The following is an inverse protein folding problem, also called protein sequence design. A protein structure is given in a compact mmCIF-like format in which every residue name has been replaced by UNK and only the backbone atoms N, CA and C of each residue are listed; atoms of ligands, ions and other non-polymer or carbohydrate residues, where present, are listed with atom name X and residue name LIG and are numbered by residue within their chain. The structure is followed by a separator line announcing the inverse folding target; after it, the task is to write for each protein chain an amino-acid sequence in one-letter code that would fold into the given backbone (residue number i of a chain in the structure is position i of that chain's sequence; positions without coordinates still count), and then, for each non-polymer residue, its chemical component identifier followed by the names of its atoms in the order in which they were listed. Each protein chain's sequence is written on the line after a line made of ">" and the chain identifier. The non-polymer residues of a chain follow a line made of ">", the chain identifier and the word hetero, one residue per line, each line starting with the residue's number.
data_IF_513242221223
#
_entry.id   IF_513242221223
#
_cell.length_a   1.000
_cell.length_b   1.000
_cell.length_c   1.000
_cell.angle_alpha   90.00
_cell.angle_beta   90.00
_cell.angle_gamma   90.00
#
_symmetry.space_group_name_H-M   'P 1'
#
loop_
_entity.id
_entity.type
_entity.pdbx_description
1 polymer ?
#
# COMPACT_ATOMS: atom_id res chain seq x y z
N UNK A 1 -16.60 19.75 -25.51
CA UNK A 1 -17.28 18.72 -25.21
C UNK A 1 -15.46 17.89 -25.51
N UNK A 2 -14.88 18.02 -26.23
CA UNK A 2 -13.55 18.19 -26.17
C UNK A 2 -13.05 17.88 -25.11
N UNK A 3 -12.77 19.10 -24.41
CA UNK A 3 -12.14 19.45 -23.40
C UNK A 3 -12.69 18.84 -22.06
N UNK A 4 -14.13 18.70 -22.31
CA UNK A 4 -14.19 17.78 -20.64
C UNK A 4 -14.10 16.02 -21.03
N UNK A 5 -14.09 15.74 -22.61
CA UNK A 5 -13.28 14.12 -22.42
C UNK A 5 -12.03 14.14 -22.04
N UNK A 6 -11.03 15.48 -22.58
CA UNK A 6 -9.76 15.31 -22.25
C UNK A 6 -9.63 15.75 -20.36
N UNK A 7 -10.39 16.43 -19.75
CA UNK A 7 -10.73 16.25 -18.75
C UNK A 7 -10.56 14.97 -17.60
N UNK A 8 -11.47 14.08 -18.02
CA UNK A 8 -11.15 12.62 -17.80
C UNK A 8 -10.55 12.31 -17.70
N UNK A 9 -9.83 11.76 -19.31
CA UNK A 9 -8.72 11.41 -19.87
C UNK A 9 -7.24 11.67 -18.92
N UNK A 10 -7.33 12.85 -18.51
CA UNK A 10 -5.90 13.77 -17.92
C UNK A 10 -5.81 13.12 -16.46
N UNK A 11 -7.05 12.33 -16.04
CA UNK A 11 -7.17 12.33 -14.63
C UNK A 11 -5.91 11.36 -13.61
N UNK A 12 -5.05 12.24 -13.27
CA UNK A 12 -3.70 11.21 -12.82
C UNK A 12 -4.37 9.93 -12.03
N UNK A 13 -3.57 8.47 -11.81
CA UNK A 13 -4.20 7.55 -11.12
C UNK A 13 -3.94 7.77 -10.15
N UNK A 14 -4.53 7.05 -9.14
CA UNK A 14 -4.68 7.29 -8.02
C UNK A 14 -3.76 6.54 -7.02
N UNK A 15 -2.81 7.40 -6.28
CA UNK A 15 -1.40 6.20 -5.73
C UNK A 15 -1.62 5.78 -4.46
N UNK A 16 -1.24 4.59 -4.33
CA UNK A 16 -1.55 3.69 -3.36
C UNK A 16 -0.36 3.29 -2.45
N UNK A 17 -0.07 3.65 -1.18
CA UNK A 17 1.50 3.20 -1.08
C UNK A 17 0.98 1.86 -0.02
N UNK A 18 1.96 1.23 -0.17
CA UNK A 18 1.65 -0.58 0.95
C UNK A 18 2.60 -0.41 1.88
N UNK A 19 2.07 -0.97 2.35
CA UNK A 19 2.26 -1.41 4.22
C UNK A 19 2.74 -2.40 3.89
N UNK A 20 3.82 -3.75 4.99
CA UNK A 20 4.15 -5.04 4.51
C UNK A 20 3.02 -5.36 4.89
N UNK A 21 1.83 -5.42 5.55
CA UNK A 21 1.23 -6.32 6.05
C UNK A 21 0.07 -6.12 4.78
N UNK A 22 0.12 -5.42 4.20
CA UNK A 22 -1.03 -5.62 2.96
C UNK A 22 -0.52 -6.49 2.11
N UNK A 23 0.72 -6.08 1.82
CA UNK A 23 1.40 -7.11 1.18
C UNK A 23 0.76 -8.75 1.70
N UNK A 24 1.08 -8.96 2.78
CA UNK A 24 0.70 -10.27 3.05
C UNK A 24 -0.59 -10.87 2.49
N UNK A 25 -1.99 -9.80 2.72
CA UNK A 25 -3.18 -10.19 2.57
C UNK A 25 -3.58 -11.33 1.61
N UNK A 26 -2.66 -11.68 0.62
CA UNK A 26 -3.28 -12.91 -0.37
C UNK A 26 -2.81 -14.01 -0.21
N UNK A 27 -0.92 -13.96 0.86
CA UNK A 27 -0.72 -15.35 1.10
C UNK A 27 -1.50 -15.59 2.68
N UNK A 28 -2.32 -14.86 3.32
CA UNK A 28 -2.84 -14.58 4.89
C UNK A 28 -4.37 -15.01 4.66
N UNK A 29 -4.96 -14.76 3.50
CA UNK A 29 -6.38 -14.44 3.79
C UNK A 29 -7.08 -15.11 2.21
N UNK A 30 -5.65 -15.55 1.33
CA UNK A 30 -6.20 -16.42 -0.02
C UNK A 30 -7.27 -15.25 -0.97
N UNK A 31 -6.65 -13.95 -0.44
CA UNK A 31 -7.56 -13.08 -1.53
C UNK A 31 -6.64 -12.49 -2.81
N UNK A 32 -7.68 -12.74 -3.79
CA UNK A 32 -7.10 -11.47 -4.97
C UNK A 32 -6.98 -10.18 -4.68
N UNK A 33 -5.47 -9.67 -4.43
CA UNK A 33 -5.50 -8.58 -3.92
C UNK A 33 -6.19 -7.26 -5.09
N UNK A 34 -5.40 -7.88 -6.36
CA UNK A 34 -5.57 -6.97 -7.52
C UNK A 34 -7.10 -6.70 -8.04
N UNK A 35 -7.47 -8.29 -7.78
CA UNK A 35 -9.17 -7.71 -8.28
C UNK A 35 -10.27 -6.82 -6.91
N UNK A 36 -10.11 -6.78 -5.73
CA UNK A 36 -9.73 -6.27 -4.97
C UNK A 36 -10.04 -5.00 -4.81
N UNK A 37 -8.69 -4.53 -5.54
CA UNK A 37 -8.66 -2.89 -5.50
C UNK A 37 -8.93 -2.73 -6.18
N UNK A 38 -9.11 -3.10 -7.89
CA UNK A 38 -10.00 -2.84 -9.29
C UNK A 38 -11.37 -2.54 -8.71
N UNK A 39 -12.03 -3.44 -7.95
CA UNK A 39 -13.22 -3.65 -7.50
C UNK A 39 -13.61 -1.76 -6.53
N UNK A 40 -12.72 -2.09 -6.02
CA UNK A 40 -12.72 -0.74 -4.84
C UNK A 40 -13.18 0.49 -5.24
N UNK A 41 -11.65 0.25 -6.02
CA UNK A 41 -11.41 1.99 -6.50
C UNK A 41 -12.06 2.51 -7.72
N UNK A 42 -12.52 1.23 -8.45
CA UNK A 42 -13.38 1.82 -9.81
C UNK A 42 -12.84 3.16 -10.32
N UNK A 43 -11.24 3.01 -10.81
CA UNK A 43 -10.27 4.13 -11.71
C UNK A 43 -8.78 3.58 -11.63
N UNK A 44 -8.50 4.29 -12.30
CA UNK A 44 -6.77 3.60 -11.99
C UNK A 44 -6.03 4.38 -11.05
N UNK A 45 -5.12 2.86 -10.65
CA UNK A 45 -4.29 3.18 -9.56
C UNK A 45 -3.25 2.74 -9.71
N UNK A 46 -2.21 3.39 -9.13
CA UNK A 46 -0.37 3.16 -9.09
C UNK A 46 -0.30 2.43 -7.38
N UNK A 47 0.45 1.35 -7.47
CA UNK A 47 0.62 0.83 -6.23
C UNK A 47 2.58 1.17 -6.04
N UNK A 48 2.57 1.77 -4.97
CA UNK A 48 4.03 2.29 -4.74
C UNK A 48 4.44 1.42 -3.22
N UNK A 49 6.02 0.61 -3.82
CA UNK A 49 6.88 0.21 -2.30
C UNK A 49 7.94 1.10 -2.50
N UNK A 50 7.41 1.75 -0.86
CA UNK A 50 8.77 2.12 -0.51
C UNK A 50 10.09 1.69 -0.55
N UNK A 51 11.18 2.17 -0.33
CA UNK A 51 12.38 1.64 -0.16
C UNK A 51 12.54 0.87 1.50
N UNK A 52 12.10 1.07 2.69
CA UNK A 52 12.05 0.91 3.90
C UNK A 52 10.91 -0.19 4.18
N UNK A 53 9.42 -0.36 3.41
CA UNK A 53 9.00 -1.24 3.43
C UNK A 53 9.73 -2.36 2.76
N UNK A 54 10.30 -2.22 1.23
CA UNK A 54 10.77 -3.54 0.88
C UNK A 54 11.87 -3.64 1.59
N UNK A 55 13.05 -3.11 2.35
CA UNK A 55 13.52 -3.66 2.81
C UNK A 55 13.44 -4.73 4.16
N UNK A 56 12.32 -4.44 4.90
CA UNK A 56 11.74 -4.31 5.88
C UNK A 56 11.32 -6.44 5.37
N UNK A 57 10.50 -6.44 4.11
CA UNK A 57 10.32 -7.77 3.45
C UNK A 57 11.09 -8.39 3.61
N UNK A 58 12.50 -7.93 2.76
CA UNK A 58 13.61 -8.71 2.35
C UNK A 58 14.33 -9.28 3.86
N UNK A 59 14.17 -8.50 5.09
CA UNK A 59 14.72 -9.03 5.91
C UNK A 59 14.07 -10.11 6.73
N UNK A 60 12.22 -10.48 6.27
CA UNK A 60 12.06 -11.31 6.92
C UNK A 60 11.81 -12.19 5.86
N UNK A 61 12.02 -12.17 4.97
CA UNK A 61 12.16 -13.46 4.18
C UNK A 61 13.90 -14.08 4.58
N UNK A 62 14.72 -13.55 4.93
CA UNK A 62 15.61 -14.01 5.27
C UNK A 62 15.93 -14.75 6.56
N UNK A 63 15.26 -14.00 7.42
CA UNK A 63 15.71 -14.47 9.16
C UNK A 63 14.49 -14.41 9.54
N UNK A 64 13.48 -14.49 9.10
CA UNK A 64 12.12 -15.26 9.78
C UNK A 64 12.25 -16.80 9.78
N UNK A 65 10.74 -16.93 10.63
CA UNK A 65 10.72 -18.35 10.81
C UNK A 65 10.20 -18.82 9.28
N UNK A 66 10.42 -20.14 9.13
CA UNK A 66 9.61 -20.86 8.03
C UNK A 66 8.49 -20.20 7.26
N UNK A 67 7.52 -20.12 7.81
CA UNK A 67 6.20 -19.58 7.78
C UNK A 67 6.22 -18.19 7.53
N UNK A 68 6.85 -17.29 7.88
CA UNK A 68 7.53 -15.90 7.86
C UNK A 68 8.11 -15.80 6.19
N UNK A 69 9.08 -16.59 6.07
CA UNK A 69 10.03 -16.60 5.45
C UNK A 69 9.11 -16.67 3.42
N UNK A 70 8.26 -18.01 3.69
CA UNK A 70 7.50 -18.19 2.69
C UNK A 70 6.64 -16.80 2.33
N UNK A 71 5.52 -16.44 3.42
CA UNK A 71 5.04 -15.54 3.40
C UNK A 71 5.37 -14.23 2.52
N UNK A 72 7.16 -13.86 3.34
CA UNK A 72 7.95 -12.70 2.81
C UNK A 72 7.89 -12.65 1.02
N UNK A 73 8.31 -14.30 1.22
CA UNK A 73 8.83 -13.81 -0.05
C UNK A 73 7.68 -13.68 -1.06
N UNK A 74 6.38 -14.81 -0.63
CA UNK A 74 5.06 -14.15 -1.85
C UNK A 74 5.10 -12.82 -2.20
N UNK A 75 5.20 -12.32 -0.71
CA UNK A 75 4.61 -10.64 -1.25
C UNK A 75 5.90 -10.16 -1.60
N UNK A 76 7.15 -10.58 -1.81
CA UNK A 76 8.06 -9.38 -2.91
C UNK A 76 7.66 -9.92 -4.31
N UNK A 77 7.52 -11.13 -4.33
CA UNK A 77 6.66 -11.23 -5.54
C UNK A 77 5.65 -10.45 -6.52
N UNK A 78 4.79 -9.97 -6.01
CA UNK A 78 3.71 -9.19 -5.21
C UNK A 78 3.84 -7.71 -5.44
N UNK A 79 5.27 -7.29 -4.77
CA UNK A 79 6.16 -6.29 -4.66
C UNK A 79 6.31 -6.08 -6.66
N UNK A 80 6.91 -6.69 -7.00
CA UNK A 80 7.61 -6.55 -8.34
C UNK A 80 6.75 -6.24 -9.04
N UNK A 81 5.04 -5.75 -9.03
CA UNK A 81 4.14 -5.17 -10.10
C UNK A 81 3.95 -4.20 -9.44
N UNK A 82 4.88 -3.88 -8.00
CA UNK A 82 4.28 -2.04 -7.66
C UNK A 82 5.17 -0.86 -8.46
N UNK A 83 5.06 0.30 -8.27
CA UNK A 83 6.30 1.16 -8.53
C UNK A 83 7.15 1.16 -6.95
N UNK A 84 8.14 1.13 -7.59
CA UNK A 84 9.55 1.20 -6.64
C UNK A 84 10.10 2.98 -6.18
N UNK A 85 9.85 3.00 -5.24
CA UNK A 85 10.31 4.28 -4.76
C UNK A 85 11.48 4.67 -3.86
N UNK A 86 12.63 5.11 -4.11
CA UNK A 86 13.90 5.16 -3.26
C UNK A 86 14.06 6.39 -1.86
N UNK A 87 13.61 6.29 -0.78
CA UNK A 87 13.11 7.37 0.27
C UNK A 87 14.98 7.32 0.78
N UNK A 88 15.24 8.49 0.66
CA UNK A 88 16.36 8.93 1.38
C UNK A 88 16.13 9.37 2.66
N UNK A 89 16.22 8.53 3.60
CA UNK A 89 15.60 8.68 5.02
C UNK A 89 16.84 8.12 5.75
N UNK A 90 17.42 8.72 7.27
CA UNK A 90 17.97 8.06 8.43
C UNK A 90 17.59 6.75 8.78
N UNK A 91 18.71 5.65 9.23
CA UNK A 91 18.54 4.40 9.12
C UNK A 91 17.54 4.07 10.19
N UNK A 92 17.92 5.06 11.19
CA UNK A 92 16.61 5.49 12.66
C UNK A 92 15.27 6.29 11.94
N UNK A 93 14.97 5.88 11.04
CA UNK A 93 13.48 6.48 10.70
C UNK A 93 12.78 5.15 10.75
N UNK A 94 11.71 5.35 11.40
CA UNK A 94 10.68 4.10 11.64
C UNK A 94 9.65 4.67 10.24
N UNK A 95 9.51 2.98 10.05
CA UNK A 95 8.47 3.05 8.98
C UNK A 95 7.40 3.56 8.18
N UNK A 96 6.38 3.60 9.75
CA UNK A 96 5.48 4.05 10.23
C UNK A 96 5.32 5.29 9.45
N UNK A 97 6.68 6.26 10.47
CA UNK A 97 6.94 7.39 10.13
C UNK A 97 6.97 7.73 8.35
N UNK A 98 8.01 7.06 7.55
CA UNK A 98 8.29 7.03 6.42
C UNK A 98 7.12 6.72 5.43
N UNK A 99 6.18 5.68 5.53
CA UNK A 99 4.45 6.22 5.76
C UNK A 99 3.99 7.38 5.27
N UNK A 100 4.05 7.67 6.58
CA UNK A 100 3.33 9.05 6.57
C UNK A 100 3.62 9.78 5.62
N UNK A 101 5.22 10.06 5.56
CA UNK A 101 5.70 11.24 5.19
C UNK A 101 5.64 11.04 3.33
N UNK A 102 5.48 9.86 2.93
CA UNK A 102 5.47 9.67 1.70
C UNK A 102 4.18 9.93 1.28
N UNK A 103 3.45 9.44 2.18
CA UNK A 103 1.72 9.35 1.85
C UNK A 103 1.34 11.18 1.85
N UNK A 104 1.89 11.76 2.62
CA UNK A 104 1.78 13.56 2.48
C UNK A 104 2.07 14.12 1.31
N UNK A 105 3.67 13.60 1.15
CA UNK A 105 4.30 14.63 -0.64
C UNK A 105 3.42 13.81 -1.18
N UNK A 106 3.62 12.85 -1.89
CA UNK A 106 2.64 11.86 -3.16
C UNK A 106 1.19 12.58 -3.32
N UNK A 107 0.88 12.64 -2.15
CA UNK A 107 -0.88 12.60 -2.09
C UNK A 107 -1.54 11.81 -2.11
N UNK A 108 -0.64 10.22 -1.38
CA UNK A 108 -1.00 9.07 -1.73
C UNK A 108 -1.96 8.70 -0.59
N UNK A 109 -2.58 7.78 -1.20
CA UNK A 109 -3.78 6.85 -0.04
C UNK A 109 -2.98 5.79 0.32
N UNK A 110 -3.04 5.17 1.47
CA UNK A 110 -2.31 3.80 2.52
C UNK A 110 -2.66 2.80 2.69
N UNK A 111 -2.45 1.59 1.85
CA UNK A 111 -2.88 0.13 2.36
C UNK A 111 -2.07 0.08 3.37
N UNK A 112 -3.13 -0.32 4.80
CA UNK A 112 -2.19 -1.03 5.86
C UNK A 112 -3.32 -1.64 6.68
N UNK A 113 -3.44 -2.77 7.54
CA UNK A 113 -3.94 -3.25 8.44
C UNK A 113 -3.86 -2.84 9.94
N UNK A 114 -2.74 -1.95 10.09
CA UNK A 114 -2.09 -1.18 11.67
C UNK A 114 -2.98 -0.49 11.94
N UNK A 115 -3.70 -1.08 12.75
CA UNK A 115 -4.83 0.80 13.73
C UNK A 115 -4.00 1.88 14.00
N UNK A 116 -3.12 1.56 14.60
CA UNK A 116 -2.63 2.74 15.09
C UNK A 116 -1.87 3.24 13.75
N UNK A 117 -0.89 3.25 13.07
CA UNK A 117 -0.97 4.04 11.65
C UNK A 117 -2.27 4.24 11.14
N UNK A 118 -3.23 3.56 10.83
CA UNK A 118 -4.10 3.98 9.96
C UNK A 118 -4.77 5.60 11.03
N UNK A 119 -5.05 5.13 12.02
CA UNK A 119 -5.72 6.15 12.59
C UNK A 119 -4.49 7.43 12.35
N UNK A 120 -3.38 7.27 12.68
CA UNK A 120 -2.55 8.24 12.23
C UNK A 120 -2.58 9.21 11.06
N UNK A 121 -2.93 7.92 10.49
CA UNK A 121 -3.09 8.43 8.58
C UNK A 121 -4.40 9.20 8.41
N UNK A 122 -5.27 8.94 9.06
CA UNK A 122 -6.34 9.90 9.22
C UNK A 122 -6.88 10.77 9.97
N UNK A 123 -5.97 10.85 10.94
CA UNK A 123 -5.75 12.09 11.87
C UNK A 123 -5.07 13.94 10.47
N UNK A 124 -4.18 12.76 9.73
CA UNK A 124 -4.24 13.86 8.39
C UNK A 124 -4.65 14.05 7.48
N UNK A 125 -6.31 13.04 7.51
CA UNK A 125 -7.11 12.98 6.36
C UNK A 125 -6.65 12.08 5.17
N UNK A 126 -5.21 11.46 5.21
CA UNK A 126 -4.88 10.55 4.36
C UNK A 126 -6.24 9.38 4.50
N UNK A 127 -6.68 9.16 2.94
CA UNK A 127 -7.32 7.97 3.19
C UNK A 127 -6.80 6.55 3.15
N UNK A 128 -7.53 5.37 3.83
CA UNK A 128 -6.72 4.39 3.94
C UNK A 128 -7.61 3.21 3.40
N UNK A 129 -7.28 2.54 2.86
CA UNK A 129 -7.33 0.78 2.53
C UNK A 129 -7.07 0.08 3.58
N UNK A 130 -7.85 -0.95 4.15
CA UNK A 130 -7.81 -2.14 4.97
C UNK A 130 -8.29 -2.97 4.84
N UNK A 131 -8.10 -4.14 5.33
CA UNK A 131 -9.08 -5.56 5.52
C UNK A 131 -9.77 -5.52 6.25
N UNK A 132 -11.39 -5.98 5.95
CA UNK A 132 -12.32 -5.48 6.46
C UNK A 132 -13.39 -7.25 6.82
N UNK A 133 -13.16 -8.12 8.02
CA UNK A 133 -13.44 -9.14 8.39
C UNK A 133 -12.90 -9.97 7.89
N UNK A 134 -11.51 -10.01 7.39
CA UNK A 134 -11.01 -11.02 6.59
C UNK A 134 -11.24 -11.26 5.49
N UNK A 135 -12.26 -10.45 5.13
CA UNK A 135 -12.67 -10.97 4.09
C UNK A 135 -12.67 -9.96 2.18
N UNK A 136 -13.12 -8.84 2.42
CA UNK A 136 -12.79 -7.71 1.42
C UNK A 136 -12.16 -6.44 1.95
N UNK A 137 -11.67 -6.05 0.93
CA UNK A 137 -11.04 -4.38 1.31
C UNK A 137 -12.08 -3.51 1.13
N UNK A 138 -12.27 -2.52 2.13
CA UNK A 138 -12.72 -1.61 2.65
C UNK A 138 -11.66 0.13 2.65
N UNK A 139 -12.12 1.11 2.76
CA UNK A 139 -11.70 2.71 2.07
C UNK A 139 -11.84 3.43 3.75
N UNK A 140 -10.88 3.73 4.50
CA UNK A 140 -11.93 4.93 5.38
C UNK A 140 -11.21 6.16 5.19
N UNK A 141 -11.93 7.28 4.84
CA UNK A 141 -12.06 8.82 4.19
C UNK A 141 -12.23 8.61 2.99
N UNK A 142 -12.04 10.10 2.45
CA UNK A 142 -12.43 10.12 1.03
C UNK A 142 -11.28 9.82 -0.02
N UNK A 143 -11.69 9.50 -1.05
CA UNK A 143 -10.85 9.23 -2.01
C UNK A 143 -11.00 10.46 -3.18
#
# INVERSE_FOLDING_TARGET
>A
MVQLGLMFRQKAPLKVILDSNALFVPFQFKIDLISELDNLLERRYELILLSPVKQELEALASKGSLKMRKAASCALKLAEKCRQVELKVPETTLVDDAIIEAAKDFRAMVFTNDRQLRRRLRDISVPVIYLRQKSRLAIDGLV
#
